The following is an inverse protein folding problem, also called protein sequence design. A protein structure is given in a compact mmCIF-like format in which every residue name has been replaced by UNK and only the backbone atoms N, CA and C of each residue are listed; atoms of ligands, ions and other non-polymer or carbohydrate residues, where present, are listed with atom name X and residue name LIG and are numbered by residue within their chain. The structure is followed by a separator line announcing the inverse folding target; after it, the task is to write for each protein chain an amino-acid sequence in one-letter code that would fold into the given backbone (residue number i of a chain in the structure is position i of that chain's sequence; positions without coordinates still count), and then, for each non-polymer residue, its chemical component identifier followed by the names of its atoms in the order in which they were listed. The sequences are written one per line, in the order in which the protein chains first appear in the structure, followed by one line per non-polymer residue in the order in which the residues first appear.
data_IF_043573695714
#
_entry.id   IF_043573695714
#
_cell.length_a   1.000
_cell.length_b   1.000
_cell.length_c   1.000
_cell.angle_alpha   90.00
_cell.angle_beta   90.00
_cell.angle_gamma   90.00
#
_symmetry.space_group_name_H-M   'P 1'
#
loop_
_entity.id
_entity.type
_entity.pdbx_description
1 polymer ?
#
# COMPACT_ATOMS: atom_id res chain seq x y z
N UNK A 1 -13.01 -14.96 6.90
CA UNK A 1 -12.83 -14.18 7.38
C UNK A 1 -13.10 -13.98 8.99
N UNK A 2 -12.23 -13.14 9.82
CA UNK A 2 -11.64 -13.29 11.11
C UNK A 2 -12.92 -12.40 11.71
N UNK A 3 -13.82 -11.29 10.67
CA UNK A 3 -15.25 -10.52 11.99
C UNK A 3 -15.50 -11.70 12.85
N UNK A 4 -16.02 -12.80 12.13
CA UNK A 4 -16.75 -13.80 13.03
C UNK A 4 -16.20 -14.65 14.42
N UNK A 5 -14.84 -13.90 14.32
CA UNK A 5 -13.62 -14.91 15.74
C UNK A 5 -13.56 -13.64 16.21
N UNK A 6 -14.14 -12.34 15.85
CA UNK A 6 -13.71 -10.82 16.73
C UNK A 6 -13.98 -11.06 17.87
N UNK A 7 -13.52 -11.53 18.99
CA UNK A 7 -13.77 -11.54 20.55
C UNK A 7 -13.22 -10.30 21.36
N UNK A 8 -13.78 -9.27 21.59
CA UNK A 8 -13.04 -7.91 21.45
C UNK A 8 -12.88 -7.78 23.37
N UNK A 9 -11.90 -6.89 23.90
CA UNK A 9 -12.15 -7.27 25.64
C UNK A 9 -12.98 -5.58 25.45
N UNK A 10 -13.66 -5.74 27.05
CA UNK A 10 -14.49 -4.18 27.14
C UNK A 10 -13.94 -3.14 27.15
N UNK A 11 -12.22 -3.29 27.21
CA UNK A 11 -11.59 -1.87 27.17
C UNK A 11 -11.01 -1.07 25.77
N UNK A 12 -11.26 -2.37 24.77
CA UNK A 12 -11.00 -2.20 23.37
C UNK A 12 -12.32 -1.88 22.71
N UNK A 13 -13.62 -2.35 23.52
CA UNK A 13 -14.83 -2.12 23.18
C UNK A 13 -15.05 -0.32 23.23
N UNK A 14 -15.21 -0.19 24.25
CA UNK A 14 -14.88 1.26 24.89
C UNK A 14 -14.07 1.99 24.17
N UNK A 15 -12.78 1.84 24.23
CA UNK A 15 -12.06 2.82 23.48
C UNK A 15 -12.31 2.97 21.98
N UNK A 16 -12.93 2.18 21.19
CA UNK A 16 -14.06 2.35 20.01
C UNK A 16 -15.32 3.06 19.81
N UNK A 17 -15.88 2.74 21.13
CA UNK A 17 -16.90 3.53 21.29
C UNK A 17 -16.53 5.48 21.85
N UNK A 18 -15.58 5.70 22.33
CA UNK A 18 -15.19 6.68 22.12
C UNK A 18 -14.43 7.44 20.85
N UNK A 19 -14.06 7.05 20.18
CA UNK A 19 -13.23 7.37 19.08
C UNK A 19 -11.73 7.46 19.64
N UNK A 20 -10.97 6.67 20.02
CA UNK A 20 -9.74 6.78 20.61
C UNK A 20 -9.14 5.31 19.72
N UNK A 21 -10.03 4.39 19.14
CA UNK A 21 -9.62 3.14 18.73
C UNK A 21 -10.52 2.88 17.64
N UNK A 22 -9.77 2.22 16.07
CA UNK A 22 -11.02 2.12 14.95
C UNK A 22 -9.99 0.97 14.32
N UNK A 23 -11.28 -0.42 14.36
CA UNK A 23 -10.59 -1.60 13.68
C UNK A 23 -11.11 -1.50 12.30
N UNK A 24 -10.52 -1.65 10.69
CA UNK A 24 -10.57 -2.04 10.19
C UNK A 24 -10.66 -3.09 9.67
N UNK A 25 -12.09 -4.00 9.06
CA UNK A 25 -11.84 -5.21 8.14
C UNK A 25 -11.61 -5.29 6.93
N UNK A 26 -10.14 -5.64 5.86
CA UNK A 26 -10.29 -5.36 4.65
C UNK A 26 -10.21 -7.29 4.29
N UNK A 27 -10.20 -7.26 2.77
CA UNK A 27 -10.23 -8.29 2.03
C UNK A 27 -9.10 -7.85 1.72
N UNK A 28 -8.67 -6.66 0.52
CA UNK A 28 -7.80 -6.73 -0.19
C UNK A 28 -6.44 -6.14 0.41
N UNK A 29 -5.59 -6.27 0.28
CA UNK A 29 -4.32 -5.42 0.80
C UNK A 29 -4.63 -3.86 -0.13
N UNK A 30 -4.81 -3.93 -1.06
CA UNK A 30 -5.27 -2.60 -1.34
C UNK A 30 -6.50 -1.41 -0.61
N UNK A 31 -7.02 -2.00 -0.06
CA UNK A 31 -8.01 -2.01 1.10
C UNK A 31 -7.42 -0.99 1.82
N UNK A 32 -6.41 -2.01 2.34
CA UNK A 32 -5.55 -1.49 3.55
C UNK A 32 -4.21 -0.26 2.90
N UNK A 33 -3.36 -0.23 1.89
CA UNK A 33 -3.44 0.89 1.49
C UNK A 33 -3.54 2.40 1.13
N UNK A 34 -4.99 2.24 0.41
CA UNK A 34 -6.11 3.62 0.59
C UNK A 34 -6.34 3.98 1.99
N UNK A 35 -6.27 2.84 3.06
CA UNK A 35 -6.75 3.55 4.38
C UNK A 35 -5.09 3.98 4.78
N UNK A 36 -4.07 3.51 5.17
CA UNK A 36 -3.11 4.06 5.45
C UNK A 36 -2.35 5.29 5.06
N UNK A 37 -2.75 5.15 3.83
CA UNK A 37 -2.04 6.56 3.06
C UNK A 37 -3.05 7.50 2.33
N UNK A 38 -4.35 7.24 2.75
CA UNK A 38 -5.39 8.56 2.15
C UNK A 38 -5.36 8.27 0.41
N UNK A 39 -4.56 7.82 -0.70
CA UNK A 39 -4.72 7.43 -1.89
C UNK A 39 -4.95 6.72 -2.38
N UNK A 40 -5.55 6.65 -3.35
CA UNK A 40 -6.39 5.54 -4.03
C UNK A 40 -5.05 4.20 -4.49
N UNK A 41 -5.49 2.92 -4.10
CA UNK A 41 -4.43 2.01 -4.90
C UNK A 41 -4.28 2.50 -6.00
N UNK A 42 -5.21 2.30 -7.04
CA UNK A 42 -5.43 2.00 -8.38
C UNK A 42 -5.38 0.61 -8.89
N UNK A 43 -6.17 0.70 -10.41
CA UNK A 43 -6.64 -0.54 -10.64
C UNK A 43 -5.66 -0.31 -11.69
N UNK A 44 -4.75 -1.02 -12.38
CA UNK A 44 -4.32 -1.28 -13.73
C UNK A 44 -5.11 -1.26 -14.71
N UNK A 45 -4.86 -1.14 -16.09
CA UNK A 45 -6.02 -1.22 -17.29
C UNK A 45 -5.34 -1.76 -18.41
N UNK A 46 -5.92 -2.11 -19.25
CA UNK A 46 -5.72 -3.39 -20.45
C UNK A 46 -4.67 -3.04 -21.03
N UNK A 47 -3.79 -1.78 -20.61
CA UNK A 47 -2.64 -1.73 -21.41
C UNK A 47 -1.50 -1.57 -20.14
N UNK A 48 -1.20 -1.84 -18.97
CA UNK A 48 -0.44 -2.30 -17.95
C UNK A 48 0.08 -0.96 -17.27
N UNK A 49 -0.97 -0.05 -17.54
CA UNK A 49 -0.33 0.88 -16.88
C UNK A 49 -1.93 1.55 -15.53
N UNK A 50 -1.43 2.43 -14.47
CA UNK A 50 -1.97 2.74 -13.33
C UNK A 50 -2.10 3.91 -13.20
N UNK A 51 -3.79 4.40 -13.02
CA UNK A 51 -3.87 5.75 -12.89
C UNK A 51 -2.95 6.63 -11.91
N UNK A 52 -2.90 7.94 -12.93
CA UNK A 52 -1.86 8.81 -11.79
C UNK A 52 -2.23 9.33 -11.25
N UNK A 53 -1.44 9.76 -9.76
CA UNK A 53 -1.82 9.85 -8.58
C UNK A 53 -2.50 8.96 -7.48
N UNK A 54 -2.04 7.54 -8.11
CA UNK A 54 -2.00 6.53 -7.28
C UNK A 54 -1.30 5.72 -6.60
N UNK A 55 -1.47 5.11 -5.68
CA UNK A 55 -0.41 4.18 -5.09
C UNK A 55 0.44 3.35 -5.71
N UNK A 56 -0.29 2.78 -6.86
CA UNK A 56 0.64 1.80 -7.63
C UNK A 56 1.01 2.63 -8.43
N UNK A 57 0.73 3.71 -9.34
CA UNK A 57 1.21 4.26 -10.61
C UNK A 57 2.90 4.93 -9.41
N UNK A 58 2.70 5.51 -8.09
CA UNK A 58 3.96 5.91 -7.16
C UNK A 58 5.17 4.68 -7.25
N UNK A 59 4.50 3.38 -6.60
CA UNK A 59 5.35 2.55 -6.45
C UNK A 59 5.92 1.79 -7.91
N UNK A 60 5.58 2.07 -9.27
CA UNK A 60 6.24 1.66 -10.48
C UNK A 60 6.62 2.55 -10.61
N UNK A 61 6.51 3.89 -10.69
CA UNK A 61 7.96 4.89 -10.72
C UNK A 61 8.98 5.08 -9.90
N UNK A 62 8.95 4.76 -9.14
CA UNK A 62 9.75 4.17 -7.84
C UNK A 62 10.60 3.00 -8.47
N UNK A 63 10.22 2.44 -8.63
CA UNK A 63 11.17 1.22 -9.18
C UNK A 63 11.64 1.03 -10.44
N UNK A 64 11.21 1.96 -11.60
CA UNK A 64 11.88 2.63 -12.51
C UNK A 64 12.86 3.26 -12.35
N UNK A 65 12.58 4.57 -11.28
CA UNK A 65 13.84 5.25 -11.07
C UNK A 65 15.15 4.21 -10.57
N UNK A 66 14.75 3.26 -9.31
CA UNK A 66 15.66 2.10 -8.72
C UNK A 66 16.52 1.50 -10.04
N UNK A 67 15.58 0.96 -10.50
CA UNK A 67 16.55 -0.24 -11.68
C UNK A 67 17.26 0.80 -12.43
N UNK A 68 17.49 1.94 -12.98
CA UNK A 68 17.95 3.14 -13.61
C UNK A 68 19.13 3.61 -13.12
N UNK A 69 18.92 3.71 -11.65
CA UNK A 69 20.34 3.62 -10.91
C UNK A 69 21.08 2.48 -10.78
N UNK A 70 20.80 1.46 -11.01
CA UNK A 70 21.11 0.16 -10.49
C UNK A 70 22.16 -0.42 -11.65
N UNK A 71 21.40 -0.08 -13.21
CA UNK A 71 21.98 0.55 -14.01
C UNK A 71 23.14 0.84 -14.30
N UNK A 72 23.25 2.33 -13.83
CA UNK A 72 24.46 3.23 -14.07
C UNK A 72 25.75 2.32 -13.06
N UNK A 73 25.43 1.99 -12.15
CA UNK A 73 26.47 1.45 -11.26
C UNK A 73 27.14 0.33 -11.79
N UNK A 74 26.24 -0.50 -12.62
CA UNK A 74 26.74 -1.62 -13.05
C UNK A 74 27.46 -1.24 -14.69
N UNK A 75 27.24 -0.23 -14.95
CA UNK A 75 28.23 0.57 -16.05
C UNK A 75 29.17 0.95 -15.83
N UNK A 76 29.30 1.67 -14.54
CA UNK A 76 30.86 2.26 -14.28
C UNK A 76 31.23 1.21 -13.67
N UNK A 77 31.30 0.16 -12.90
CA UNK A 77 32.21 -1.10 -12.77
C UNK A 77 33.04 -1.74 -13.86
N UNK A 78 32.54 -1.61 -14.68
CA UNK A 78 33.08 -2.48 -16.34
C UNK A 78 34.61 -1.93 -16.99
N UNK A 79 34.83 -0.68 -16.67
CA UNK A 79 35.69 0.38 -17.39
C UNK A 79 37.14 0.45 -16.62
N UNK A 80 37.50 -0.74 -15.68
CA UNK A 80 38.91 -0.83 -15.19
C UNK A 80 39.79 -2.39 -15.79
#
# INVERSE_FOLDING_TARGET
VNIKHLMLRQDVVDAVAQKQFHIYAIVEVDEALELLTGLPAGMMDEKGCYAEGTINALVVQRLDELHKLHKQESADDHDD
#
